data_IF_346678769169
#
_entry.id   IF_346678769169
#
_cell.length_a   1.000
_cell.length_b   1.000
_cell.length_c   1.000
_cell.angle_alpha   90.00
_cell.angle_beta   90.00
_cell.angle_gamma   90.00
#
_symmetry.space_group_name_H-M   'P 1'
#
loop_
_entity.id
_entity.type
_entity.pdbx_description
1 polymer ?
#
# COMPACT_ATOMS: atom_id res chain seq x y z
N UNK A 1 -26.13 -31.51 -26.51
CA UNK A 1 -25.85 -31.72 -25.16
C UNK A 1 -26.61 -30.94 -24.13
N UNK A 2 -27.29 -31.34 -23.89
CA UNK A 2 -28.50 -30.31 -22.45
C UNK A 2 -27.29 -30.33 -21.44
N UNK A 3 -27.40 -29.24 -20.49
CA UNK A 3 -26.88 -28.73 -19.42
C UNK A 3 -27.38 -29.24 -18.59
N UNK A 4 -26.86 -29.86 -17.90
CA UNK A 4 -27.47 -30.81 -16.24
C UNK A 4 -27.61 -29.25 -15.42
N UNK A 5 -28.70 -29.66 -14.33
CA UNK A 5 -28.87 -29.24 -13.49
C UNK A 5 -27.43 -28.32 -12.27
N UNK A 6 -26.28 -29.26 -12.53
CA UNK A 6 -25.50 -29.19 -11.83
C UNK A 6 -24.49 -28.49 -12.57
N UNK A 7 -24.57 -28.53 -13.75
CA UNK A 7 -23.58 -27.41 -14.94
C UNK A 7 -23.53 -25.81 -14.93
N UNK A 8 -25.66 -26.00 -14.52
CA UNK A 8 -26.13 -24.55 -14.33
C UNK A 8 -25.80 -23.62 -12.91
N UNK A 9 -25.27 -24.65 -11.84
CA UNK A 9 -25.33 -24.59 -10.53
C UNK A 9 -23.86 -23.91 -10.59
N UNK A 10 -22.75 -24.79 -11.00
CA UNK A 10 -21.25 -24.64 -10.99
C UNK A 10 -21.07 -23.17 -11.78
N UNK A 11 -21.76 -22.80 -13.00
CA UNK A 11 -21.32 -21.38 -13.98
C UNK A 11 -22.58 -20.73 -13.40
N UNK A 12 -23.08 -20.42 -12.51
CA UNK A 12 -23.84 -19.48 -11.44
C UNK A 12 -22.94 -19.22 -10.47
N UNK A 13 -22.23 -20.13 -9.80
CA UNK A 13 -21.24 -20.15 -8.53
C UNK A 13 -19.98 -18.78 -9.06
N UNK A 14 -19.25 -19.81 -10.09
CA UNK A 14 -18.70 -18.77 -10.83
C UNK A 14 -18.69 -17.44 -10.96
N UNK A 15 -20.08 -16.96 -11.87
CA UNK A 15 -20.11 -15.89 -12.71
C UNK A 15 -20.22 -14.78 -11.25
N UNK A 16 -21.33 -15.43 -9.69
CA UNK A 16 -21.19 -14.74 -8.52
C UNK A 16 -19.58 -14.35 -8.06
N UNK A 17 -19.01 -15.29 -8.16
CA UNK A 17 -17.28 -15.13 -7.59
C UNK A 17 -16.70 -14.34 -8.39
N UNK A 18 -17.05 -13.80 -10.04
CA UNK A 18 -16.35 -13.35 -10.88
C UNK A 18 -17.32 -11.74 -10.93
N UNK A 19 -18.51 -11.44 -10.49
CA UNK A 19 -19.40 -10.26 -10.08
C UNK A 19 -18.60 -9.70 -8.67
N UNK A 20 -18.54 -10.21 -7.96
CA UNK A 20 -17.45 -10.17 -6.62
C UNK A 20 -16.22 -9.74 -6.97
N UNK A 21 -15.79 -10.04 -7.45
CA UNK A 21 -14.15 -9.61 -7.50
C UNK A 21 -14.52 -8.61 -8.74
N UNK A 22 -15.29 -8.38 -9.81
CA UNK A 22 -15.64 -7.12 -10.38
C UNK A 22 -15.72 -6.04 -9.63
N UNK A 23 -16.63 -6.55 -8.81
CA UNK A 23 -17.03 -5.07 -7.73
C UNK A 23 -16.09 -4.60 -6.34
N UNK A 24 -15.36 -5.54 -6.05
CA UNK A 24 -14.00 -5.06 -5.69
C UNK A 24 -13.07 -4.04 -6.79
N UNK A 25 -13.03 -4.70 -8.12
CA UNK A 25 -12.14 -3.52 -8.77
C UNK A 25 -12.77 -2.61 -9.23
N UNK A 26 -14.33 -2.46 -9.04
CA UNK A 26 -14.63 -1.20 -9.63
C UNK A 26 -14.72 -0.54 -8.68
N UNK A 27 -14.79 -1.00 -7.19
CA UNK A 27 -14.74 0.52 -5.76
C UNK A 27 -13.28 0.67 -5.98
N UNK A 28 -12.35 -0.38 -6.66
CA UNK A 28 -10.89 0.15 -6.60
C UNK A 28 -10.69 1.55 -7.53
N UNK A 29 -11.60 1.62 -8.61
CA UNK A 29 -11.70 2.83 -9.65
C UNK A 29 -12.52 3.43 -8.98
N UNK A 30 -13.67 3.44 -8.73
CA UNK A 30 -14.25 4.62 -7.68
C UNK A 30 -13.14 5.73 -7.16
N UNK A 31 -12.32 5.12 -6.70
CA UNK A 31 -11.41 6.52 -5.94
C UNK A 31 -10.33 7.54 -7.17
N UNK A 32 -10.70 7.77 -8.30
CA UNK A 32 -11.09 8.85 -9.11
C UNK A 32 -11.91 9.97 -8.90
N UNK A 33 -12.87 9.35 -8.38
CA UNK A 33 -13.47 10.57 -7.98
C UNK A 33 -13.84 11.65 -6.80
N UNK A 34 -13.62 12.69 -7.08
CA UNK A 34 -13.41 13.92 -6.33
C UNK A 34 -12.29 14.48 -5.85
N UNK A 35 -11.85 15.00 -7.19
CA UNK A 35 -10.65 16.33 -7.10
C UNK A 35 -11.57 17.15 -7.59
N UNK A 36 -11.62 18.46 -6.68
CA UNK A 36 -12.35 19.42 -7.06
C UNK A 36 -12.24 20.11 -8.38
N UNK A 37 -12.83 20.43 -8.69
CA UNK A 37 -12.96 21.27 -10.07
C UNK A 37 -12.07 22.53 -10.38
N UNK A 38 -11.71 22.65 -9.03
CA UNK A 38 -11.18 24.48 -8.54
C UNK A 38 -9.49 24.02 -8.06
N UNK A 39 -8.82 24.83 -8.42
CA UNK A 39 -7.66 24.94 -7.35
C UNK A 39 -7.11 24.71 -5.81
N UNK A 40 -7.39 23.40 -5.14
CA UNK A 40 -7.04 23.11 -3.93
C UNK A 40 -5.83 24.03 -3.03
N UNK A 41 -6.12 24.57 -1.99
CA UNK A 41 -5.31 25.49 -1.43
C UNK A 41 -4.14 24.09 -1.26
N UNK A 42 -2.61 24.70 -0.25
CA UNK A 42 -1.75 23.32 0.36
C UNK A 42 -2.31 22.76 1.39
N UNK A 43 -2.98 23.21 2.30
CA UNK A 43 -3.87 22.70 3.84
C UNK A 43 -4.79 21.82 3.11
N UNK A 44 -5.91 22.04 1.81
CA UNK A 44 -7.12 21.37 1.43
C UNK A 44 -6.29 19.97 0.43
N UNK A 45 -5.01 20.20 -0.12
CA UNK A 45 -4.48 19.19 -0.49
C UNK A 45 -3.50 18.36 0.65
N UNK A 46 -3.14 18.09 1.45
CA UNK A 46 -2.30 17.62 2.69
C UNK A 46 -3.76 16.98 3.24
N UNK A 47 -4.60 17.57 3.30
CA UNK A 47 -6.27 16.90 4.11
C UNK A 47 -6.38 15.62 2.93
N UNK A 48 -6.33 16.06 1.71
CA UNK A 48 -6.75 15.14 0.62
C UNK A 48 -5.83 13.53 0.31
N UNK A 49 -4.40 14.28 0.81
CA UNK A 49 -3.53 13.62 0.65
C UNK A 49 -3.80 12.09 1.85
N UNK A 50 -4.27 12.81 2.77
CA UNK A 50 -4.25 12.52 4.41
C UNK A 50 -5.26 11.47 4.93
N UNK A 51 -6.38 11.59 3.62
CA UNK A 51 -7.72 11.29 3.59
C UNK A 51 -7.77 9.79 2.60
N UNK A 52 -7.15 9.71 1.77
CA UNK A 52 -6.77 9.25 0.63
C UNK A 52 -5.47 7.76 1.24
N UNK A 53 -4.65 8.07 2.34
CA UNK A 53 -3.36 7.44 2.40
C UNK A 53 -4.00 6.73 3.64
N UNK A 54 -5.04 7.23 4.75
CA UNK A 54 -5.76 6.46 5.77
C UNK A 54 -6.78 5.66 4.59
N UNK A 55 -7.21 5.91 4.03
CA UNK A 55 -8.39 4.83 3.21
C UNK A 55 -7.74 3.85 2.64
N UNK A 56 -6.40 3.61 2.12
CA UNK A 56 -5.62 3.02 1.35
C UNK A 56 -4.75 2.46 2.28
N UNK A 57 -4.73 2.80 3.61
CA UNK A 57 -3.69 1.88 4.50
C UNK A 57 -3.84 0.81 4.55
N UNK A 58 -4.96 -0.48 4.76
CA UNK A 58 -5.50 -1.44 4.87
C UNK A 58 -5.51 -2.43 3.21
N UNK A 59 -5.35 -1.49 2.13
CA UNK A 59 -4.74 -1.92 0.65
C UNK A 59 -3.05 -2.23 0.35
N UNK A 60 -2.88 -0.82 1.05
CA UNK A 60 -1.35 -0.82 0.82
C UNK A 60 -1.04 -1.82 1.72
N UNK A 61 -1.34 -2.08 2.98
CA UNK A 61 -0.98 -3.21 4.14
C UNK A 61 -1.10 -4.51 3.38
N UNK A 62 -2.00 -4.58 2.38
CA UNK A 62 -2.07 -6.03 2.28
C UNK A 62 -0.82 -6.39 1.10
N UNK A 63 -1.12 -5.56 0.25
CA UNK A 63 -0.09 -5.94 -0.93
C UNK A 63 1.32 -5.49 -0.34
N UNK A 64 1.96 -4.76 0.56
CA UNK A 64 3.25 -5.00 0.89
C UNK A 64 2.99 -6.21 1.77
N UNK A 65 2.40 -6.70 2.70
CA UNK A 65 2.41 -8.27 3.06
C UNK A 65 2.64 -9.27 2.16
N UNK A 66 2.06 -8.92 1.17
CA UNK A 66 2.66 -10.36 0.18
C UNK A 66 4.19 -9.66 -0.57
N UNK A 67 4.43 -8.77 -1.12
CA UNK A 67 5.23 -8.40 -1.75
C UNK A 67 6.81 -8.70 -0.19
N UNK A 68 6.42 -8.61 0.93
CA UNK A 68 7.25 -8.89 2.08
C UNK A 68 7.23 -10.74 2.14
N UNK A 69 6.76 -11.00 1.88
CA UNK A 69 6.16 -12.92 1.81
C UNK A 69 6.87 -13.35 0.30
N UNK A 70 6.75 -12.45 -0.83
CA UNK A 70 7.43 -12.96 -2.06
C UNK A 70 9.14 -12.57 -1.98
N UNK A 71 9.77 -11.98 -1.07
CA UNK A 71 11.30 -11.23 -0.74
C UNK A 71 11.71 -12.34 0.11
N UNK A 72 10.43 -13.18 1.01
CA UNK A 72 10.97 -13.98 1.86
C UNK A 72 11.31 -13.12 3.33
N UNK A 73 10.79 -12.08 3.62
CA UNK A 73 10.78 -11.00 4.73
C UNK A 73 9.64 -11.46 5.66
N UNK A 74 10.26 -12.43 6.64
CA UNK A 74 8.97 -12.85 7.46
C UNK A 74 9.53 -12.19 8.91
N UNK A 75 8.29 -12.22 10.09
CA UNK A 75 8.37 -12.09 11.05
C UNK A 75 7.87 -10.56 11.07
N UNK A 76 7.22 -10.72 12.61
CA UNK A 76 6.61 -9.50 12.98
C UNK A 76 6.81 -8.40 12.30
N UNK A 77 6.28 -6.72 12.09
CA UNK A 77 7.64 -5.52 12.37
C UNK A 77 7.78 -5.39 13.56
N UNK A 78 9.01 -4.48 13.69
CA UNK A 78 9.67 -4.26 14.80
C UNK A 78 9.76 -2.57 14.75
N UNK A 79 9.56 -2.42 15.64
CA UNK A 79 9.55 -1.01 16.67
C UNK A 79 11.05 0.42 15.72
N UNK A 80 10.48 1.70 15.75
CA UNK A 80 11.89 2.21 14.79
C UNK A 80 13.13 2.19 16.15
N UNK A 81 12.66 2.43 17.04
CA UNK A 81 13.85 2.08 18.25
C UNK A 81 14.82 0.55 17.93
N UNK A 82 13.47 -0.36 18.16
CA UNK A 82 14.34 -1.86 17.56
C UNK A 82 15.13 -1.85 16.44
N UNK A 83 14.39 -1.40 15.20
CA UNK A 83 15.33 -1.28 14.06
C UNK A 83 16.57 -0.62 14.14
N UNK A 84 16.21 0.62 14.50
CA UNK A 84 17.64 0.91 14.94
C UNK A 84 18.81 0.54 15.86
N UNK A 85 18.58 -0.33 16.77
CA UNK A 85 19.37 -0.96 17.64
C UNK A 85 19.87 -2.19 16.98
N UNK A 86 19.32 -3.09 16.01
CA UNK A 86 19.56 -3.96 15.40
C UNK A 86 20.97 -3.51 14.09
N UNK A 87 19.91 -2.49 13.30
CA UNK A 87 20.94 -1.74 12.66
C UNK A 87 22.57 -1.42 13.34
N UNK A 88 22.19 -0.75 14.31
CA UNK A 88 23.85 -0.43 14.72
C UNK A 88 24.36 -1.52 15.30
N UNK A 89 23.76 -2.76 15.90
CA UNK A 89 24.39 -4.03 16.54
C UNK A 89 24.93 -4.90 15.49
N UNK A 90 24.79 -4.36 13.61
CA UNK A 90 25.44 -5.30 12.74
C UNK A 90 26.75 -4.29 12.31
N UNK A 91 26.47 -3.08 12.73
CA UNK A 91 28.03 -1.86 12.54
C UNK A 91 27.77 -1.61 11.69
N UNK A 92 26.35 -0.89 11.47
CA UNK A 92 26.04 0.17 10.56
C UNK A 92 25.33 1.46 11.58
N UNK A 93 25.99 2.73 10.83
CA UNK A 93 25.60 4.19 11.84
C UNK A 93 24.10 4.27 10.60
N UNK A 94 23.20 4.69 11.71
CA UNK A 94 22.10 4.81 11.32
C UNK A 94 21.75 6.29 10.80
N UNK A 95 22.46 7.19 11.18
CA UNK A 95 23.03 8.68 11.05
C UNK A 95 23.68 8.89 10.13
N UNK A 96 25.02 7.91 9.57
CA UNK A 96 25.76 7.91 8.51
C UNK A 96 24.55 7.45 6.98
N UNK A 97 23.90 7.86 6.69
CA UNK A 97 23.46 8.31 5.61
C UNK A 97 24.18 8.86 4.52
N UNK A 98 24.01 8.48 3.21
CA UNK A 98 25.14 9.55 2.38
C UNK A 98 24.18 10.85 2.15
N UNK A 99 22.89 11.13 2.08
CA UNK A 99 22.48 11.81 2.21
C UNK A 99 22.30 12.66 3.41
N UNK A 100 22.40 12.29 4.50
CA UNK A 100 22.83 13.16 5.63
C UNK A 100 24.20 13.98 5.47
N UNK A 101 25.08 13.10 5.14
CA UNK A 101 26.59 13.72 4.31
C UNK A 101 26.20 14.69 3.50
N UNK A 102 25.81 14.37 2.53
CA UNK A 102 25.10 15.50 1.52
C UNK A 102 24.40 16.89 1.67
N UNK A 103 23.18 16.84 2.83
CA UNK A 103 23.15 18.01 3.90
C UNK A 103 24.38 18.73 4.62
N UNK A 104 25.23 17.76 5.42
CA UNK A 104 26.42 18.51 6.06
C UNK A 104 27.35 19.50 4.60
N UNK A 105 27.21 18.95 3.53
CA UNK A 105 28.62 19.22 2.83
C UNK A 105 28.02 20.66 2.02
N UNK A 106 26.74 20.62 1.98
CA UNK A 106 25.79 22.05 1.79
C UNK A 106 25.83 23.39 2.39
N UNK A 107 26.01 22.83 3.84
CA UNK A 107 26.18 24.06 4.57
C UNK A 107 27.06 24.48 5.39
N UNK A 108 28.46 23.79 4.29
CA UNK A 108 30.09 24.29 4.89
C UNK A 108 30.15 24.98 3.52
N UNK A 109 29.23 25.05 2.16
CA UNK A 109 29.95 26.33 1.11
C UNK A 109 29.04 27.36 1.91
#
# INVERSE_FOLDING_TARGET
MEATLNDVVQRLERLENEVRALRENVRLLDDEEAWPDRPLTMAEQGRLMMVRARRNAARESRMLSKIFDEMGITGPPVSREEARRRYREEGHDPEATDFAQGIADMREE
#
